data_IF_549261407980
#
_entry.id   IF_549261407980
#
_cell.length_a   1.000
_cell.length_b   1.000
_cell.length_c   1.000
_cell.angle_alpha   90.00
_cell.angle_beta   90.00
_cell.angle_gamma   90.00
#
_symmetry.space_group_name_H-M   'P 1'
#
loop_
_entity.id
_entity.type
_entity.pdbx_description
1 polymer ?
#
# COMPACT_ATOMS: atom_id res chain seq x y z
N UNK A 1 3.26 1.10 -5.33
CA UNK A 1 3.35 1.87 -4.54
C UNK A 1 3.62 3.34 -5.15
N UNK A 2 3.05 4.33 -4.50
CA UNK A 2 3.49 6.04 -5.31
C UNK A 2 4.77 5.98 -5.13
N UNK A 3 5.61 5.43 -4.44
CA UNK A 3 6.95 5.92 -4.38
C UNK A 3 7.63 4.83 -5.47
N UNK A 4 7.37 3.84 -5.89
CA UNK A 4 7.28 3.17 -6.68
C UNK A 4 7.32 3.14 -8.41
N UNK A 5 6.19 3.74 -8.28
CA UNK A 5 5.42 3.63 -9.94
C UNK A 5 4.99 5.46 -10.33
N UNK A 6 4.54 6.10 -9.33
CA UNK A 6 3.93 7.59 -9.64
C UNK A 6 5.25 8.66 -9.46
N UNK A 7 6.34 8.52 -8.23
CA UNK A 7 7.21 9.06 -8.07
C UNK A 7 8.37 9.30 -9.34
N UNK A 8 9.28 8.14 -9.59
CA UNK A 8 9.86 7.91 -10.25
C UNK A 8 9.10 8.78 -11.88
N UNK A 9 7.99 8.25 -12.43
CA UNK A 9 7.83 8.76 -13.37
C UNK A 9 7.36 10.74 -13.47
N UNK A 10 6.81 10.85 -12.36
CA UNK A 10 7.26 12.83 -12.26
C UNK A 10 8.48 13.31 -12.40
N UNK A 11 9.39 12.53 -11.65
CA UNK A 11 10.37 13.17 -11.38
C UNK A 11 10.79 13.40 -13.26
N UNK A 12 11.36 12.34 -13.55
CA UNK A 12 11.65 12.11 -15.49
C UNK A 12 10.80 13.23 -15.57
N UNK A 13 9.66 13.14 -15.94
CA UNK A 13 8.79 14.31 -16.57
C UNK A 13 9.50 16.19 -16.50
N UNK A 14 9.39 16.12 -15.19
CA UNK A 14 9.98 16.92 -13.84
C UNK A 14 11.65 17.67 -14.90
N UNK A 15 12.23 16.37 -15.04
CA UNK A 15 13.47 16.75 -15.81
C UNK A 15 13.29 16.84 -16.73
N UNK A 16 12.64 16.11 -17.72
CA UNK A 16 12.54 16.71 -18.82
C UNK A 16 11.86 18.35 -19.00
N UNK A 17 11.45 18.98 -18.40
CA UNK A 17 10.90 20.17 -18.36
C UNK A 17 11.92 21.15 -17.87
N UNK A 18 12.33 20.56 -17.17
CA UNK A 18 13.59 21.92 -15.83
C UNK A 18 14.67 20.79 -15.88
N UNK A 19 15.35 20.89 -17.16
CA UNK A 19 17.13 19.97 -17.21
C UNK A 19 18.08 20.23 -15.44
N UNK A 20 17.95 21.44 -15.20
CA UNK A 20 18.59 21.63 -14.00
C UNK A 20 18.07 21.70 -12.83
N UNK A 21 17.01 21.25 -12.75
CA UNK A 21 16.11 20.99 -11.66
C UNK A 21 16.79 19.81 -10.96
N UNK A 22 16.98 19.95 -9.25
CA UNK A 22 17.40 18.82 -8.31
C UNK A 22 16.07 18.72 -7.50
N UNK A 23 15.78 17.39 -7.81
CA UNK A 23 15.01 16.80 -6.51
C UNK A 23 15.47 15.72 -5.76
N UNK A 24 15.10 16.31 -4.48
CA UNK A 24 15.24 15.14 -3.13
C UNK A 24 14.43 14.55 -2.87
N UNK A 25 14.31 13.13 -2.49
CA UNK A 25 13.35 12.46 -1.84
C UNK A 25 13.63 11.68 -0.60
N UNK A 26 12.71 12.14 0.25
CA UNK A 26 12.39 11.38 1.78
C UNK A 26 11.75 10.45 1.76
N UNK A 27 12.16 8.90 2.48
CA UNK A 27 10.87 8.41 2.85
C UNK A 27 11.31 7.93 4.12
N UNK A 28 9.72 7.65 4.93
CA UNK A 28 9.42 7.63 5.86
C UNK A 28 8.16 7.39 6.44
N UNK A 29 7.89 7.39 7.96
CA UNK A 29 6.28 7.29 8.37
C UNK A 29 5.44 8.71 7.78
N UNK A 30 4.33 8.60 7.67
CA UNK A 30 3.58 9.73 7.60
C UNK A 30 3.67 10.69 8.63
N UNK A 31 3.47 10.37 10.01
CA UNK A 31 3.37 11.53 10.95
C UNK A 31 4.84 12.13 10.82
N UNK A 32 5.92 11.78 10.73
CA UNK A 32 6.72 12.45 10.15
C UNK A 32 7.28 13.78 9.09
N UNK A 33 6.77 12.36 7.89
CA UNK A 33 6.94 13.24 6.74
C UNK A 33 5.45 14.86 7.26
N UNK A 34 4.56 14.70 7.34
CA UNK A 34 3.96 15.80 7.55
C UNK A 34 4.24 16.94 8.75
N UNK A 35 5.30 16.63 9.46
CA UNK A 35 5.91 17.44 10.45
C UNK A 35 6.64 17.61 9.61
N UNK A 36 7.56 17.67 8.72
CA UNK A 36 8.62 18.37 7.75
C UNK A 36 7.55 19.49 6.75
N UNK A 37 6.88 18.69 6.18
CA UNK A 37 5.88 19.55 5.87
C UNK A 37 5.37 20.63 6.02
N UNK A 38 5.06 20.81 7.27
CA UNK A 38 4.80 21.73 8.37
C UNK A 38 5.61 22.88 8.69
N UNK A 39 6.83 22.62 8.71
CA UNK A 39 8.09 23.09 9.28
C UNK A 39 8.23 23.94 8.01
N UNK A 40 8.07 23.44 6.48
CA UNK A 40 9.08 24.14 5.21
C UNK A 40 10.02 22.91 4.83
N UNK A 41 10.29 22.15 5.77
CA UNK A 41 11.29 21.30 5.30
C UNK A 41 10.91 20.78 3.91
N UNK A 42 9.71 20.03 3.73
CA UNK A 42 9.88 19.74 2.13
C UNK A 42 8.25 20.45 1.66
N UNK A 43 8.77 20.40 0.49
CA UNK A 43 7.29 21.20 -0.08
C UNK A 43 5.98 20.62 -0.89
N UNK A 44 6.53 18.76 -0.73
CA UNK A 44 5.02 18.12 -0.64
C UNK A 44 5.51 16.61 -0.13
N UNK A 45 4.46 16.19 0.21
CA UNK A 45 4.48 14.88 0.78
C UNK A 45 3.27 13.77 -0.40
N UNK A 46 3.81 13.05 -0.85
CA UNK A 46 3.31 11.98 -1.69
C UNK A 46 2.84 11.03 -0.52
N UNK A 47 1.54 10.24 0.09
CA UNK A 47 1.41 8.99 0.82
C UNK A 47 0.11 8.79 0.59
N UNK A 48 -0.31 7.62 1.25
CA UNK A 48 -1.58 7.75 1.49
C UNK A 48 -2.23 8.24 2.76
N UNK A 49 -3.60 8.62 2.51
CA UNK A 49 -4.39 9.41 3.38
C UNK A 49 -4.28 8.45 5.16
N UNK A 50 -3.82 9.14 6.29
CA UNK A 50 -4.21 8.76 6.99
C UNK A 50 -5.38 9.33 8.13
N UNK A 51 -5.97 8.72 8.97
CA UNK A 51 -7.12 9.44 9.93
C UNK A 51 -6.45 10.74 11.27
N UNK A 52 -5.65 11.34 10.71
CA UNK A 52 -4.25 11.57 11.46
C UNK A 52 -4.63 13.21 11.91
N UNK A 53 -4.39 13.78 12.97
CA UNK A 53 -4.84 15.22 13.00
C UNK A 53 -4.04 16.00 12.65
N UNK A 54 -2.98 15.63 12.34
CA UNK A 54 -1.96 16.63 11.82
C UNK A 54 -2.11 17.12 10.22
N UNK A 55 -3.64 17.18 9.77
CA UNK A 55 -4.53 17.22 8.56
C UNK A 55 -4.40 18.93 8.73
N UNK A 56 -4.82 19.06 9.81
CA UNK A 56 -5.53 20.60 10.13
C UNK A 56 -4.41 21.64 9.21
N UNK A 57 -4.58 22.69 8.62
CA UNK A 57 -3.98 23.71 8.03
C UNK A 57 -2.70 23.23 6.47
N UNK A 58 -3.27 21.67 6.56
CA UNK A 58 -2.46 21.32 5.31
C UNK A 58 -3.23 21.14 3.86
N UNK A 59 -3.33 21.32 2.56
CA UNK A 59 -3.96 21.27 1.61
C UNK A 59 -4.01 19.78 1.07
N UNK A 60 -4.71 19.08 0.65
CA UNK A 60 -4.69 17.67 -0.09
C UNK A 60 -5.41 17.80 -1.13
N UNK A 61 -4.60 16.79 -2.26
CA UNK A 61 -5.02 16.41 -3.54
C UNK A 61 -5.71 14.99 -3.65
N UNK A 62 -6.44 14.41 -3.83
CA UNK A 62 -6.67 13.15 -4.05
C UNK A 62 -6.22 12.96 -5.51
N UNK A 63 -5.14 11.91 -5.34
CA UNK A 63 -4.24 11.46 -6.85
C UNK A 63 -4.86 10.38 -7.59
N UNK A 64 -5.40 9.50 -6.75
CA UNK A 64 -5.80 8.14 -7.05
C UNK A 64 -6.31 7.01 -6.16
N UNK A 65 -6.84 5.92 -6.37
CA UNK A 65 -7.68 5.06 -5.24
C UNK A 65 -6.22 3.82 -5.68
N UNK A 66 -6.07 2.82 -4.88
CA UNK A 66 -5.26 2.02 -4.98
C UNK A 66 -6.33 1.02 -4.35
N UNK A 67 -6.92 -0.42 -5.44
CA UNK A 67 -7.17 -1.53 -5.06
C UNK A 67 -6.49 -2.45 -4.06
N UNK A 68 -7.13 -3.16 -2.91
CA UNK A 68 -6.71 -4.23 -2.27
C UNK A 68 -7.27 -5.35 -3.42
N UNK A 69 -6.23 -6.45 -3.70
CA UNK A 69 -6.36 -7.22 -4.45
C UNK A 69 -6.01 -9.12 -4.17
N UNK A 70 -6.79 -9.99 -4.00
CA UNK A 70 -6.49 -11.55 -3.62
C UNK A 70 -5.26 -11.93 -5.01
N UNK A 71 -3.95 -12.03 -4.37
CA UNK A 71 -3.54 -13.03 -5.80
C UNK A 71 -3.03 -14.40 -5.30
N UNK A 72 -2.87 -14.81 -6.06
CA UNK A 72 -2.09 -16.45 -6.41
C UNK A 72 -1.42 -16.95 -7.29
N UNK A 73 -0.80 -17.82 -6.91
CA UNK A 73 0.26 -18.30 -8.09
C UNK A 73 -0.29 -19.21 -9.29
N UNK A 74 0.36 -18.59 -10.39
CA UNK A 74 0.00 -19.69 -11.58
C UNK A 74 -0.25 -21.06 -11.32
N UNK A 75 -1.69 -21.99 -11.96
CA UNK A 75 -1.75 -22.93 -11.69
C UNK A 75 -2.54 -23.14 -10.29
N UNK A 76 -2.62 -22.23 -9.27
CA UNK A 76 -3.01 -22.29 -8.17
C UNK A 76 -4.76 -22.92 -8.21
N UNK A 77 -4.81 -24.11 -7.46
CA UNK A 77 -6.23 -24.86 -7.61
C UNK A 77 -7.56 -24.06 -7.19
N UNK A 78 -7.19 -22.83 -7.05
CA UNK A 78 -8.05 -21.78 -6.92
C UNK A 78 -8.90 -21.21 -8.38
N UNK A 79 -7.85 -21.35 -9.18
CA UNK A 79 -8.20 -20.96 -10.44
C UNK A 79 -9.20 -21.91 -11.73
N UNK A 80 -8.65 -23.22 -10.91
CA UNK A 80 -9.94 -24.26 -11.49
C UNK A 80 -11.07 -24.17 -12.03
N UNK A 81 -11.89 -23.59 -10.88
CA UNK A 81 -13.64 -22.97 -10.70
C UNK A 81 -13.41 -21.63 -10.07
N UNK A 82 -15.07 -21.37 -10.26
CA UNK A 82 -15.25 -20.09 -9.93
C UNK A 82 -14.88 -19.63 -8.27
N UNK A 83 -14.73 -19.03 -8.05
CA UNK A 83 -14.00 -18.67 -6.78
C UNK A 83 -15.05 -18.51 -5.58
N UNK A 84 -14.93 -19.75 -4.58
CA UNK A 84 -15.89 -20.09 -3.60
C UNK A 84 -15.38 -19.09 -2.24
N UNK A 85 -15.83 -18.52 -1.33
CA UNK A 85 -15.52 -17.94 -0.03
C UNK A 85 -14.39 -18.85 0.74
N UNK A 86 -15.24 -19.97 0.74
CA UNK A 86 -15.05 -21.07 1.78
C UNK A 86 -13.85 -21.41 1.35
N UNK A 87 -13.77 -21.67 0.04
CA UNK A 87 -12.54 -22.50 -0.65
C UNK A 87 -11.01 -21.52 -0.11
N UNK A 88 -11.23 -20.07 0.61
CA UNK A 88 -9.58 -19.57 0.70
C UNK A 88 -9.81 -19.80 1.87
N UNK A 89 -10.22 -20.56 3.26
CA UNK A 89 -9.68 -21.30 4.33
C UNK A 89 -9.31 -22.37 4.37
N UNK A 90 -8.59 -23.18 3.33
CA UNK A 90 -8.34 -24.26 2.87
C UNK A 90 -7.10 -23.77 2.55
N UNK A 91 -6.75 -22.73 2.44
CA UNK A 91 -4.82 -22.53 1.77
C UNK A 91 -4.46 -21.95 2.84
N UNK A 92 -3.51 -21.63 2.92
CA UNK A 92 -2.28 -20.67 3.66
C UNK A 92 -2.43 -19.38 3.29
N UNK A 93 -2.44 -18.55 3.91
CA UNK A 93 -2.31 -16.45 3.46
C UNK A 93 -1.36 -15.97 4.11
N UNK A 94 -0.89 -15.09 3.06
CA UNK A 94 0.26 -14.27 3.37
C UNK A 94 -0.23 -13.01 3.65
N UNK A 95 0.05 -12.61 4.70
CA UNK A 95 -0.86 -11.38 5.43
C UNK A 95 0.47 -10.01 5.46
N UNK A 96 0.06 -9.06 5.53
CA UNK A 96 0.93 -7.72 6.37
C UNK A 96 0.32 -8.11 7.73
N UNK A 97 1.98 -7.69 8.30
CA UNK A 97 1.65 -7.48 9.67
C UNK A 97 0.71 -7.07 10.29
N UNK A 98 -0.01 -7.52 11.51
CA UNK A 98 -0.50 -7.28 12.57
C UNK A 98 -0.30 -5.17 12.65
N UNK A 99 -1.61 -4.80 12.90
CA UNK A 99 -1.10 -3.29 12.98
C UNK A 99 -1.23 -2.22 12.57
N UNK A 100 -0.04 -3.04 11.42
CA UNK A 100 -0.15 -2.16 9.99
C UNK A 100 -1.86 -1.74 9.37
N UNK A 101 -1.42 -0.41 8.64
CA UNK A 101 -2.75 0.08 7.68
C UNK A 101 -3.43 -0.60 6.95
N UNK A 102 -2.23 -1.44 6.13
CA UNK A 102 -2.34 -2.62 5.12
C UNK A 102 -3.62 -3.78 5.63
N UNK A 103 -2.94 -4.35 6.55
CA UNK A 103 -3.46 -5.56 7.72
C UNK A 103 -4.92 -5.07 7.73
N UNK A 104 -4.92 -3.58 8.15
CA UNK A 104 -6.55 -3.48 8.71
C UNK A 104 -7.67 -3.54 7.56
N UNK A 105 -6.85 -3.03 6.25
CA UNK A 105 -8.37 -3.55 5.30
C UNK A 105 -7.81 -4.48 4.64
N UNK A 106 -6.90 -5.53 4.92
CA UNK A 106 -7.08 -6.96 4.70
C UNK A 106 -8.52 -7.56 5.12
N UNK A 107 -7.86 -7.08 6.77
CA UNK A 107 -8.91 -7.81 8.09
C UNK A 107 -10.42 -7.32 7.42
N UNK A 108 -10.93 -5.82 6.89
CA UNK A 108 -11.85 -5.68 6.57
C UNK A 108 -12.58 -5.95 5.05
N UNK A 109 -11.70 -6.38 4.29
CA UNK A 109 -12.06 -6.98 3.35
C UNK A 109 -12.53 -8.45 3.47
N UNK A 110 -11.86 -9.25 4.34
CA UNK A 110 -12.34 -10.51 4.83
C UNK A 110 -13.67 -10.51 5.57
N UNK A 111 -13.82 -9.56 6.74
CA UNK A 111 -15.29 -9.39 7.12
C UNK A 111 -16.02 -9.21 6.38
N UNK A 112 -16.15 -7.79 5.26
CA UNK A 112 -16.81 -7.85 4.39
C UNK A 112 -16.92 -8.71 3.09
N UNK A 113 -16.68 -10.00 3.13
CA UNK A 113 -16.54 -11.01 2.43
C UNK A 113 -16.92 -11.96 2.82
N UNK A 114 -17.18 -12.53 4.17
CA UNK A 114 -17.89 -12.88 5.30
C UNK A 114 -16.61 -14.37 4.99
N UNK A 115 -15.12 -13.97 4.93
CA UNK A 115 -14.37 -15.06 4.82
C UNK A 115 -13.71 -14.75 6.15
N UNK A 116 -13.61 -16.76 6.48
CA UNK A 116 -13.01 -16.63 7.85
C UNK A 116 -11.54 -16.81 8.00
N UNK A 117 -10.43 -15.78 8.65
CA UNK A 117 -9.03 -16.08 8.37
C UNK A 117 -8.74 -17.16 9.08
N UNK A 118 -7.70 -17.65 7.52
CA UNK A 118 -7.20 -19.10 7.79
C UNK A 118 -6.31 -19.32 9.03
N UNK A 119 -6.55 -20.35 9.45
CA UNK A 119 -5.22 -21.29 10.86
C UNK A 119 -4.02 -20.89 10.55
N UNK A 120 -3.61 -21.25 8.90
CA UNK A 120 -1.93 -21.23 8.50
C UNK A 120 -1.79 -20.12 7.73
N UNK A 121 -1.04 -19.31 8.11
CA UNK A 121 -0.50 -18.00 7.74
C UNK A 121 0.54 -17.66 7.96
N UNK A 122 1.35 -17.07 7.15
CA UNK A 122 2.39 -15.80 7.49
C UNK A 122 1.82 -14.45 6.95
N UNK A 123 2.85 -13.99 8.12
CA UNK A 123 2.40 -12.35 8.56
C UNK A 123 4.20 -12.07 8.21
N UNK A 124 4.33 -10.73 6.97
CA UNK A 124 4.99 -10.36 6.51
C UNK A 124 4.74 -8.83 5.22
N UNK A 125 5.96 -8.11 5.63
CA UNK A 125 6.07 -7.04 4.61
C UNK A 125 6.93 -7.20 3.63
N UNK A 126 7.41 -8.11 3.65
CA UNK A 126 8.54 -8.76 2.85
C UNK A 126 7.47 -9.10 1.48
N UNK A 127 7.88 -8.22 0.17
CA UNK A 127 7.62 -8.83 -1.07
C UNK A 127 8.08 -9.80 -1.58
N UNK A 128 9.40 -9.91 -1.66
CA UNK A 128 10.68 -11.37 -1.85
C UNK A 128 10.00 -12.39 -1.54
N UNK A 129 10.03 -12.26 0.19
CA UNK A 129 8.99 -13.80 1.04
C UNK A 129 7.70 -14.01 0.47
N UNK A 130 6.62 -13.16 0.70
CA UNK A 130 5.49 -13.61 -0.56
C UNK A 130 5.39 -13.60 -1.20
N UNK A 131 6.35 -13.58 -2.21
CA UNK A 131 6.57 -14.51 -3.83
C UNK A 131 6.78 -15.90 -4.04
N UNK A 132 7.68 -15.96 -2.91
CA UNK A 132 8.70 -17.38 -2.98
C UNK A 132 8.09 -18.30 -1.52
N UNK A 133 7.04 -18.09 -1.27
CA UNK A 133 5.88 -19.04 -0.38
C UNK A 133 4.66 -19.51 -0.99
#
# INVERSE_FOLDING_TARGET
TAESLLVPEVVKRLHTRHPALIVSVMTGPSAYLLSQLRVGELDLVVGRMTDSPQIQGLTFEHLYHESMTLVVRNDHPLLAAPLKRESLEQFPLVLPLAGTTIRKFADSLFVQCGIQMPRQRLETLSLTLSRRY
#
